data_IF_430312268458
#
_entry.id   IF_430312268458
#
_cell.length_a   1.000
_cell.length_b   1.000
_cell.length_c   1.000
_cell.angle_alpha   90.00
_cell.angle_beta   90.00
_cell.angle_gamma   90.00
#
_symmetry.space_group_name_H-M   'P 1'
#
loop_
_entity.id
_entity.type
_entity.pdbx_description
1 polymer ?
#
# COMPACT_ATOMS: atom_id res chain seq x y z
N UNK A 1 14.11 2.48 -33.29
CA UNK A 1 13.83 3.70 -31.98
C UNK A 1 11.89 2.82 -31.39
N UNK A 2 11.20 2.47 -32.01
CA UNK A 2 10.46 2.09 -31.58
C UNK A 2 10.70 0.42 -30.69
N UNK A 3 11.68 -0.31 -30.88
CA UNK A 3 11.74 -1.45 -30.39
C UNK A 3 12.28 -0.91 -28.82
N UNK A 4 12.74 -0.18 -28.72
CA UNK A 4 13.63 -0.18 -27.22
C UNK A 4 11.78 0.24 -25.52
N UNK A 5 10.91 0.38 -26.71
CA UNK A 5 9.16 0.91 -25.54
C UNK A 5 9.17 -1.07 -25.58
N UNK A 6 8.79 -1.78 -26.09
CA UNK A 6 8.52 -2.93 -25.85
C UNK A 6 9.15 -3.93 -24.60
N UNK A 7 10.47 -3.67 -24.90
CA UNK A 7 11.52 -4.12 -23.34
C UNK A 7 10.55 -3.53 -22.11
N UNK A 8 10.41 -2.39 -22.23
CA UNK A 8 10.09 -1.38 -21.08
C UNK A 8 8.79 -1.97 -20.61
N UNK A 9 7.87 -2.66 -21.08
CA UNK A 9 6.26 -2.88 -20.97
C UNK A 9 6.75 -4.53 -19.64
N UNK A 10 7.15 -5.06 -19.86
CA UNK A 10 7.41 -5.87 -18.89
C UNK A 10 7.90 -5.36 -17.48
N UNK A 11 8.76 -4.43 -17.36
CA UNK A 11 9.42 -3.38 -16.18
C UNK A 11 7.91 -2.87 -15.54
N UNK A 12 6.78 -2.32 -16.94
CA UNK A 12 6.09 -1.01 -16.06
C UNK A 12 4.83 -2.29 -16.13
N UNK A 13 4.69 -3.82 -15.81
CA UNK A 13 3.57 -4.73 -15.41
C UNK A 13 4.13 -4.98 -14.26
N UNK A 14 5.62 -5.11 -13.78
CA UNK A 14 6.21 -5.21 -12.65
C UNK A 14 5.89 -4.10 -11.69
N UNK A 15 6.00 -2.93 -12.45
CA UNK A 15 5.83 -1.77 -11.57
C UNK A 15 4.52 -1.34 -11.22
N UNK A 16 3.76 -0.96 -11.68
CA UNK A 16 1.80 -1.33 -11.53
C UNK A 16 1.23 -2.45 -10.86
N UNK A 17 2.23 -3.53 -10.80
CA UNK A 17 1.57 -4.80 -9.51
C UNK A 17 2.25 -4.29 -8.14
N UNK A 18 2.76 -3.27 -8.19
CA UNK A 18 3.82 -2.71 -6.73
C UNK A 18 3.20 -1.61 -6.12
N UNK A 19 1.69 -0.84 -7.24
CA UNK A 19 1.18 0.63 -6.59
C UNK A 19 0.43 -0.26 -5.08
N UNK A 20 -0.03 0.70 -4.17
CA UNK A 20 -0.68 0.74 -3.35
C UNK A 20 -2.19 1.26 -4.05
N UNK A 21 -2.80 1.03 -2.22
CA UNK A 21 -4.87 0.92 -3.10
C UNK A 21 -4.71 2.47 -3.78
N UNK A 22 -4.46 3.46 -3.12
CA UNK A 22 -4.30 4.89 -3.64
C UNK A 22 -4.14 4.88 -4.91
N UNK A 23 -3.36 4.43 -5.17
CA UNK A 23 -2.19 4.72 -6.77
C UNK A 23 -0.79 5.12 -6.46
N UNK A 24 -0.35 5.40 -5.25
CA UNK A 24 0.78 6.02 -4.73
C UNK A 24 1.99 4.47 -4.54
N UNK A 25 2.64 4.48 -4.15
CA UNK A 25 3.68 3.21 -3.85
C UNK A 25 3.65 2.99 -1.71
N UNK A 26 4.23 1.98 -1.36
CA UNK A 26 4.25 2.07 -0.08
C UNK A 26 5.26 2.99 0.23
N UNK A 27 6.11 3.51 -0.16
CA UNK A 27 7.21 4.33 0.38
C UNK A 27 7.30 5.99 -0.58
N UNK A 28 7.78 6.10 0.43
CA UNK A 28 7.62 7.96 0.22
C UNK A 28 8.35 8.30 -1.51
N UNK A 29 10.06 7.91 -1.69
CA UNK A 29 10.41 7.68 -2.91
C UNK A 29 10.23 6.98 -3.37
N UNK A 30 9.54 6.41 -3.38
CA UNK A 30 9.43 4.70 -4.22
C UNK A 30 7.78 5.51 -5.01
N UNK A 31 7.31 6.49 -4.59
CA UNK A 31 6.04 6.87 -5.21
C UNK A 31 6.66 7.80 -6.20
N UNK A 32 7.72 8.61 -5.69
CA UNK A 32 8.13 10.27 -6.68
C UNK A 32 8.82 9.01 -8.29
N UNK A 33 9.66 8.19 -7.60
CA UNK A 33 10.48 7.28 -8.41
C UNK A 33 9.11 6.84 -10.17
N UNK A 34 8.64 5.84 -9.02
CA UNK A 34 7.72 5.02 -9.81
C UNK A 34 6.67 5.19 -10.74
N UNK A 35 6.32 6.68 -9.86
CA UNK A 35 4.67 7.60 -10.72
C UNK A 35 5.83 7.83 -11.62
N UNK A 36 6.76 9.13 -11.58
CA UNK A 36 7.91 9.15 -12.70
C UNK A 36 8.02 8.34 -13.62
N UNK A 37 8.25 7.30 -13.77
CA UNK A 37 9.00 6.16 -14.22
C UNK A 37 7.62 5.79 -15.36
N UNK A 38 6.65 5.34 -14.29
CA UNK A 38 5.41 5.11 -15.21
C UNK A 38 4.56 6.04 -16.45
N UNK A 39 4.64 7.03 -15.99
CA UNK A 39 3.69 8.40 -16.38
C UNK A 39 4.68 8.53 -17.65
N UNK A 40 6.27 8.88 -17.81
CA UNK A 40 7.22 9.26 -18.44
C UNK A 40 6.97 7.90 -19.88
N UNK A 41 6.80 6.64 -19.46
CA UNK A 41 6.59 5.59 -20.09
C UNK A 41 4.59 5.67 -20.95
N UNK A 42 4.14 5.61 -20.22
CA UNK A 42 2.73 6.10 -20.19
C UNK A 42 2.46 7.44 -21.91
N UNK A 43 3.27 8.08 -21.41
CA UNK A 43 3.21 8.94 -22.38
C UNK A 43 3.85 8.62 -24.04
N UNK A 44 4.67 7.74 -24.10
CA UNK A 44 4.99 7.24 -25.34
C UNK A 44 4.24 5.85 -25.69
N UNK A 45 3.83 5.17 -24.80
CA UNK A 45 3.08 4.23 -25.72
C UNK A 45 1.46 3.81 -25.40
N UNK A 46 1.10 5.27 -25.14
CA UNK A 46 -0.46 5.42 -24.92
C UNK A 46 -0.80 5.77 -26.49
N UNK A 47 -2.16 5.20 -26.70
CA UNK A 47 -2.74 5.30 -27.64
C UNK A 47 -3.14 6.61 -27.89
N UNK A 48 -3.32 7.14 -28.84
CA UNK A 48 -4.09 8.82 -29.45
C UNK A 48 -5.69 8.90 -28.71
N UNK A 49 -6.57 7.70 -28.40
CA UNK A 49 -7.70 7.68 -28.56
C UNK A 49 -8.03 6.11 -27.42
N UNK A 50 -8.69 6.54 -26.54
CA UNK A 50 -9.53 5.32 -26.07
C UNK A 50 -10.91 4.65 -26.80
N UNK A 51 -10.83 3.79 -26.23
CA UNK A 51 -12.51 3.03 -27.66
C UNK A 51 -12.10 2.03 -26.89
N UNK A 52 -12.67 1.49 -25.92
CA UNK A 52 -12.51 0.27 -25.65
C UNK A 52 -13.48 -0.68 -24.58
N UNK A 53 -14.21 -1.77 -24.39
CA UNK A 53 -14.84 -2.07 -23.92
C UNK A 53 -14.16 -3.49 -22.75
N UNK A 54 -14.57 -3.28 -21.26
CA UNK A 54 -13.88 -4.16 -20.35
C UNK A 54 -15.01 -5.00 -20.59
N UNK A 55 -15.40 -6.76 -19.90
CA UNK A 55 -16.23 -7.13 -19.96
C UNK A 55 -15.53 -8.04 -18.57
N UNK A 56 -16.11 -8.04 -17.42
CA UNK A 56 -15.96 -8.72 -15.87
C UNK A 56 -16.71 -9.47 -15.40
N UNK A 57 -16.21 -10.84 -15.60
CA UNK A 57 -17.61 -12.17 -15.09
C UNK A 57 -16.51 -12.67 -13.92
N UNK A 58 -17.64 -12.28 -12.74
CA UNK A 58 -17.45 -12.79 -11.64
C UNK A 58 -18.55 -13.67 -10.82
N UNK A 59 -18.33 -14.46 -10.18
CA UNK A 59 -19.79 -16.17 -9.81
C UNK A 59 -20.76 -15.80 -11.25
N UNK A 60 -22.10 -15.47 -10.56
CA UNK A 60 -23.06 -15.23 -11.52
C UNK A 60 -23.10 -14.00 -12.43
N UNK A 61 -22.50 -13.17 -11.71
CA UNK A 61 -22.64 -11.46 -12.05
C UNK A 61 -21.90 -11.05 -13.51
N UNK A 62 -21.94 -10.24 -14.55
CA UNK A 62 -20.77 -9.76 -15.41
C UNK A 62 -21.14 -8.22 -15.05
N UNK A 63 -20.13 -7.49 -15.18
CA UNK A 63 -20.14 -5.79 -15.31
C UNK A 63 -19.28 -5.59 -16.44
N UNK A 64 -19.82 -4.68 -17.31
CA UNK A 64 -19.24 -3.91 -18.36
C UNK A 64 -18.85 -2.52 -18.36
N UNK A 65 -17.89 -2.25 -18.51
CA UNK A 65 -17.86 -1.51 -18.74
C UNK A 65 -16.63 -0.61 -20.45
N UNK A 66 -17.91 0.65 -20.63
CA UNK A 66 -17.40 1.14 -21.81
C UNK A 66 -16.48 2.34 -21.69
N UNK A 67 -15.08 2.35 -22.00
CA UNK A 67 -14.07 3.57 -21.97
C UNK A 67 -13.89 4.00 -23.57
N UNK A 68 -14.57 5.44 -23.09
CA UNK A 68 -14.12 6.40 -24.67
C UNK A 68 -13.20 7.65 -24.20
N UNK A 69 -12.89 8.43 -24.73
CA UNK A 69 -11.36 9.29 -24.60
C UNK A 69 -12.43 10.43 -23.96
N UNK A 70 -13.85 10.95 -23.88
CA UNK A 70 -14.46 12.15 -23.50
C UNK A 70 -14.42 11.93 -21.87
N UNK A 71 -14.84 10.40 -21.48
CA UNK A 71 -14.65 10.31 -19.71
C UNK A 71 -13.60 9.36 -19.56
N UNK A 72 -12.05 9.86 -19.41
CA UNK A 72 -10.96 9.02 -19.09
C UNK A 72 -11.26 8.88 -17.96
N UNK A 73 -11.20 9.77 -16.92
CA UNK A 73 -10.84 10.01 -15.70
C UNK A 73 -11.73 9.69 -14.97
N UNK A 74 -12.71 8.84 -15.03
CA UNK A 74 -13.55 8.45 -14.16
C UNK A 74 -13.19 6.80 -13.75
N UNK A 75 -12.64 6.47 -12.40
CA UNK A 75 -12.23 5.56 -11.47
C UNK A 75 -13.60 4.56 -11.78
N UNK A 76 -13.64 3.37 -12.17
CA UNK A 76 -14.74 2.63 -11.76
C UNK A 76 -14.40 1.80 -10.77
N UNK A 77 -15.14 1.54 -9.59
CA UNK A 77 -15.12 0.28 -8.61
C UNK A 77 -16.28 -0.48 -8.76
N UNK A 78 -16.00 -1.43 -8.38
CA UNK A 78 -17.27 -3.07 -8.44
C UNK A 78 -16.26 -3.59 -7.35
N UNK A 79 -17.56 -4.19 -6.22
CA UNK A 79 -17.54 -4.63 -5.26
C UNK A 79 -17.51 -5.92 -5.63
N UNK A 80 -16.91 -7.07 -5.17
CA UNK A 80 -16.65 -8.39 -5.89
C UNK A 80 -17.38 -9.21 -4.35
N UNK A 81 -18.45 -10.24 -4.42
CA UNK A 81 -18.85 -10.50 -3.22
C UNK A 81 -17.23 -11.52 -2.54
N UNK A 82 -17.42 -11.98 -1.32
CA UNK A 82 -16.49 -12.39 -0.68
C UNK A 82 -16.15 -14.04 -0.94
N UNK A 83 -17.15 -14.65 -1.76
CA UNK A 83 -17.52 -16.14 -2.32
C UNK A 83 -16.50 -16.37 -3.85
N UNK A 84 -16.50 -15.05 -4.21
CA UNK A 84 -15.90 -15.08 -5.31
C UNK A 84 -14.63 -15.69 -5.51
N UNK A 85 -14.36 -17.25 -6.00
CA UNK A 85 -13.14 -17.29 -6.40
C UNK A 85 -12.19 -17.42 -7.58
N UNK A 86 -12.69 -16.91 -8.77
CA UNK A 86 -12.46 -16.76 -9.77
C UNK A 86 -13.20 -15.43 -10.76
N UNK A 87 -12.35 -14.34 -11.29
CA UNK A 87 -12.41 -13.82 -11.95
C UNK A 87 -11.85 -13.51 -13.47
N UNK A 88 -12.83 -13.48 -14.36
CA UNK A 88 -12.46 -12.83 -16.00
C UNK A 88 -12.38 -11.19 -16.57
N UNK A 89 -11.90 -11.66 -17.48
CA UNK A 89 -11.91 -10.58 -18.09
C UNK A 89 -11.52 -10.56 -19.05
N UNK A 90 -12.38 -9.80 -20.29
CA UNK A 90 -12.60 -9.74 -21.73
C UNK A 90 -12.38 -8.21 -21.95
N UNK A 91 -11.25 -7.89 -22.61
CA UNK A 91 -10.85 -6.20 -23.24
C UNK A 91 -10.98 -6.61 -24.53
N UNK A 92 -11.77 -5.44 -25.67
CA UNK A 92 -11.68 -5.14 -26.56
C UNK A 92 -12.04 -4.24 -27.28
N UNK A 93 -11.56 -3.57 -28.08
CA UNK A 93 -11.06 -2.33 -28.50
C UNK A 93 -9.50 -2.01 -28.62
N UNK A 94 -9.58 -0.65 -28.21
CA UNK A 94 -8.09 -0.28 -28.80
C UNK A 94 -8.46 0.92 -27.26
N UNK A 95 -7.15 1.03 -26.58
CA UNK A 95 -6.93 1.86 -25.89
C UNK A 95 -5.86 1.40 -24.62
N UNK A 96 -5.36 2.41 -23.61
CA UNK A 96 -4.54 2.36 -22.46
C UNK A 96 -5.52 2.36 -20.93
N UNK A 97 -4.88 1.52 -20.24
CA UNK A 97 -5.90 1.31 -18.87
C UNK A 97 -5.17 0.16 -18.17
N UNK A 98 -5.77 0.41 -16.75
CA UNK A 98 -5.23 -0.32 -16.03
C UNK A 98 -6.62 -1.10 -15.42
N UNK A 99 -6.01 -2.55 -14.74
CA UNK A 99 -6.93 -2.94 -14.40
C UNK A 99 -6.79 -3.77 -13.23
N UNK A 100 -7.44 -3.47 -12.11
CA UNK A 100 -6.61 -3.71 -10.70
C UNK A 100 -7.72 -4.50 -9.97
N UNK A 101 -6.89 -5.68 -9.02
CA UNK A 101 -7.79 -5.43 -8.13
C UNK A 101 -7.44 -5.25 -6.31
N UNK A 102 -8.65 -4.85 -5.74
CA UNK A 102 -8.05 -4.55 -4.48
C UNK A 102 -8.32 -5.13 -3.60
N UNK A 103 -7.63 -5.81 -2.91
CA UNK A 103 -8.00 -6.33 -1.42
C UNK A 103 -7.89 -5.79 0.09
N UNK A 104 -9.25 -6.53 0.74
CA UNK A 104 -9.02 -5.71 2.31
C UNK A 104 -9.32 -7.12 2.75
N UNK A 105 -8.13 -7.24 3.77
CA UNK A 105 -8.79 -8.00 4.63
C UNK A 105 -8.27 -7.78 6.28
N UNK A 106 -9.54 -8.51 6.91
CA UNK A 106 -9.61 -8.46 8.32
C UNK A 106 -8.87 -9.28 8.98
N UNK A 107 -7.58 -9.27 9.26
CA UNK A 107 -6.99 -10.51 10.14
C UNK A 107 -6.50 -10.02 11.45
N UNK A 108 -6.96 -11.33 12.00
CA UNK A 108 -6.49 -11.59 13.44
C UNK A 108 -5.46 -10.76 14.31
N UNK A 109 -5.98 -9.52 15.39
CA UNK A 109 -4.90 -8.70 15.55
C UNK A 109 -3.99 -10.16 16.63
N UNK A 110 -2.61 -10.46 16.58
CA UNK A 110 -1.94 -11.39 16.63
C UNK A 110 -0.28 -10.46 17.05
N UNK A 111 0.85 -11.03 18.17
CA UNK A 111 1.98 -10.26 18.67
C UNK A 111 2.53 -10.72 17.50
N UNK A 112 3.10 -10.21 16.42
CA UNK A 112 4.25 -10.16 15.47
C UNK A 112 5.35 -9.58 15.47
N UNK A 113 6.52 -10.32 15.54
CA UNK A 113 8.07 -9.26 15.84
C UNK A 113 8.87 -10.06 14.16
N UNK A 114 9.33 -9.49 13.50
CA UNK A 114 10.64 -9.30 12.19
C UNK A 114 11.21 -8.59 12.53
N UNK A 115 12.32 -8.84 13.08
CA UNK A 115 13.71 -7.83 12.85
C UNK A 115 13.91 -6.99 13.73
N UNK A 116 12.34 -6.47 15.06
CA UNK A 116 12.70 -5.53 15.66
C UNK A 116 11.66 -6.50 16.41
N UNK A 117 12.30 -6.49 18.01
CA UNK A 117 11.78 -7.28 19.58
C UNK A 117 10.86 -5.41 20.55
N UNK A 118 9.45 -6.01 19.99
CA UNK A 118 9.01 -4.54 21.00
C UNK A 118 8.45 -5.27 22.32
N UNK A 119 8.34 -4.91 23.23
CA UNK A 119 7.87 -5.14 24.81
C UNK A 119 7.02 -3.94 24.99
N UNK A 120 5.98 -4.23 25.46
CA UNK A 120 4.96 -3.51 26.06
C UNK A 120 4.75 -3.84 27.54
N UNK A 121 5.00 -3.12 28.27
CA UNK A 121 4.77 -3.08 29.95
C UNK A 121 3.35 -1.96 30.53
N UNK A 122 2.62 -2.56 31.36
CA UNK A 122 1.83 -1.81 31.40
C UNK A 122 1.99 -1.01 32.97
N UNK A 123 2.25 0.09 33.72
CA UNK A 123 2.64 0.47 35.23
C UNK A 123 1.26 0.02 35.72
N UNK A 124 1.37 0.13 37.30
CA UNK A 124 0.45 -0.27 37.86
C UNK A 124 -0.02 0.82 38.42
N UNK A 125 -1.39 1.62 37.68
CA UNK A 125 -1.76 3.06 38.09
C UNK A 125 -3.51 2.65 37.95
N UNK A 126 -3.58 3.96 39.17
CA UNK A 126 -5.26 3.77 39.18
C UNK A 126 -5.84 3.46 37.75
N UNK A 127 -8.11 3.23 38.03
CA UNK A 127 -8.24 2.93 37.06
C UNK A 127 -8.32 4.41 35.87
N UNK A 128 -8.26 5.32 36.04
CA UNK A 128 -8.44 6.81 35.53
C UNK A 128 -7.18 7.00 34.50
N UNK A 129 -5.83 6.43 34.84
CA UNK A 129 -5.10 6.16 33.63
C UNK A 129 -4.27 5.31 33.60
N UNK A 130 -3.56 5.53 32.57
CA UNK A 130 -2.76 4.18 31.90
C UNK A 130 -1.47 4.51 31.07
N UNK A 131 -0.59 4.68 32.16
CA UNK A 131 0.78 4.62 31.89
C UNK A 131 1.61 3.24 31.10
N UNK A 132 2.18 3.73 29.94
CA UNK A 132 2.55 2.21 29.12
C UNK A 132 4.25 2.49 28.78
N UNK A 133 4.96 1.55 29.75
CA UNK A 133 6.58 1.76 29.01
C UNK A 133 6.25 0.64 27.89
N UNK A 134 7.22 1.38 26.28
CA UNK A 134 7.12 1.15 25.61
C UNK A 134 8.49 0.86 25.14
N UNK A 135 9.24 -0.17 24.82
CA UNK A 135 10.74 -0.71 24.47
C UNK A 135 10.78 -1.25 23.34
N UNK A 136 11.57 -0.98 22.21
CA UNK A 136 11.78 -1.33 21.08
C UNK A 136 13.25 -1.67 20.60
N UNK A 137 13.90 -2.70 20.24
CA UNK A 137 14.69 -2.84 19.96
C UNK A 137 15.24 -3.36 18.74
N UNK A 138 15.96 -3.28 17.68
CA UNK A 138 16.00 -3.29 16.26
C UNK A 138 17.41 -4.82 16.25
N UNK A 139 16.69 -5.79 15.61
CA UNK A 139 17.41 -7.55 15.78
C UNK A 139 18.67 -7.39 14.74
N UNK A 140 19.72 -7.10 15.44
CA UNK A 140 21.23 -7.28 14.46
C UNK A 140 21.14 -8.84 13.71
N UNK A 141 20.72 -8.81 13.05
CA UNK A 141 21.01 -10.23 11.97
C UNK A 141 22.66 -9.70 11.10
N UNK A 142 22.66 -8.55 10.40
CA UNK A 142 23.62 -8.23 9.07
C UNK A 142 23.75 -6.72 9.40
N UNK A 143 23.06 -6.06 10.00
CA UNK A 143 22.86 -4.48 9.39
C UNK A 143 23.05 -4.00 11.06
N UNK A 144 24.15 -2.74 11.57
CA UNK A 144 24.04 -2.96 12.73
C UNK A 144 22.84 -1.44 13.38
N UNK A 145 22.20 -1.24 12.41
CA UNK A 145 21.14 -0.07 12.63
C UNK A 145 19.98 -0.30 11.73
N UNK A 146 18.13 0.01 12.46
CA UNK A 146 17.98 0.43 10.80
C UNK A 146 18.23 1.26 10.41
N UNK A 147 17.29 1.96 9.49
CA UNK A 147 17.27 3.29 9.05
C UNK A 147 16.12 3.77 10.07
N UNK A 148 15.79 4.87 9.23
CA UNK A 148 14.77 5.55 10.06
C UNK A 148 13.42 4.53 10.50
N UNK A 149 12.90 4.67 11.69
CA UNK A 149 12.52 3.38 12.53
C UNK A 149 10.94 4.99 12.81
N UNK A 150 9.46 3.85 13.11
CA UNK A 150 8.47 5.11 14.01
C UNK A 150 7.82 3.63 14.45
N UNK A 151 7.09 4.13 15.75
CA UNK A 151 6.61 3.60 16.72
C UNK A 151 5.07 4.45 16.89
N UNK A 152 3.92 3.68 16.71
CA UNK A 152 2.71 3.79 16.21
C UNK A 152 2.06 3.35 17.77
N UNK A 153 1.53 3.97 18.80
CA UNK A 153 0.76 3.79 19.83
C UNK A 153 -0.99 3.61 19.55
N UNK A 154 -1.26 2.89 19.15
CA UNK A 154 -2.93 2.81 18.91
C UNK A 154 -3.50 2.74 20.71
N UNK A 155 -4.58 3.55 21.15
CA UNK A 155 -5.11 3.71 22.23
C UNK A 155 -6.06 2.93 22.15
N UNK A 156 -6.84 2.39 22.66
CA UNK A 156 -8.25 1.79 23.54
C UNK A 156 -9.47 2.43 23.19
N UNK A 157 -10.43 2.37 22.86
CA UNK A 157 -11.33 3.19 22.61
C UNK A 157 -11.93 4.33 24.02
N UNK A 158 -12.28 5.41 23.74
CA UNK A 158 -12.20 6.33 25.04
C UNK A 158 -11.06 6.71 25.83
N UNK A 159 -9.81 6.32 25.73
CA UNK A 159 -8.48 6.57 26.19
C UNK A 159 -8.21 7.99 25.00
N UNK A 160 -7.47 9.14 25.81
CA UNK A 160 -6.87 10.19 25.12
C UNK A 160 -5.39 10.72 25.81
N UNK A 161 -4.85 11.46 25.04
CA UNK A 161 -3.32 11.74 25.58
C UNK A 161 -3.48 12.83 26.30
N UNK A 162 -2.72 12.62 27.00
CA UNK A 162 -2.38 13.99 27.78
C UNK A 162 -1.28 15.23 27.00
N UNK A 163 -1.21 16.30 27.02
CA UNK A 163 -0.63 17.43 26.49
C UNK A 163 0.52 16.83 26.11
N UNK A 164 1.36 16.61 26.99
CA UNK A 164 2.61 15.57 26.97
C UNK A 164 2.63 14.50 27.15
N UNK A 165 2.48 13.61 26.36
CA UNK A 165 2.28 12.27 26.74
C UNK A 165 3.73 11.05 26.77
N UNK A 166 4.08 11.78 26.46
CA UNK A 166 5.81 11.06 26.39
C UNK A 166 6.81 11.59 27.66
N UNK A 167 7.43 10.90 28.21
CA UNK A 167 8.13 10.71 29.37
C UNK A 167 9.08 9.52 29.53
N UNK A 168 9.99 9.59 30.60
CA UNK A 168 11.21 8.59 30.40
C UNK A 168 11.72 7.75 29.35
N UNK A 169 12.02 9.23 28.53
CA UNK A 169 12.88 8.84 27.04
C UNK A 169 13.99 8.38 27.47
N UNK A 170 14.52 7.07 26.86
CA UNK A 170 15.98 7.16 26.75
C UNK A 170 17.08 7.84 26.25
N UNK A 171 17.70 8.51 26.85
CA UNK A 171 18.72 9.42 26.01
C UNK A 171 19.95 9.16 25.93
N UNK A 172 20.33 7.85 26.48
CA UNK A 172 21.41 7.32 25.85
C UNK A 172 21.50 6.60 24.04
N UNK A 173 22.32 7.29 24.02
CA UNK A 173 22.61 6.50 22.26
C UNK A 173 23.14 5.50 21.88
N UNK A 174 22.53 4.22 21.73
CA UNK A 174 22.87 3.21 21.81
C UNK A 174 24.19 3.13 20.40
N UNK A 175 24.34 3.89 19.46
CA UNK A 175 24.96 3.99 18.51
C UNK A 175 26.56 4.49 18.85
N UNK A 176 27.21 3.51 19.53
CA UNK A 176 28.64 3.45 19.50
C UNK A 176 29.17 3.72 17.82
N UNK A 177 30.07 4.91 17.62
CA UNK A 177 30.94 5.16 16.01
C UNK A 177 31.87 4.60 16.24
#
# INVERSE_FOLDING_TARGET
MAEKYLDGIPVMNWLANQRYVTGSFPRTQDTFVGLKALTKLAEKISPSRNDYTVELKYGKDTKIFRINSEHIDVMQYVDIPDDTRRISTNVRGIGFGLLGVIYQFDLNLVNFEHKFQLDLDKQNTGSDKMIMNVCASFIHMFLYHSSMALIEVTLPSGYVVDRNPISEQTTVNPIKV
#
